data_IF_706465165653
#
_entry.id   IF_706465165653
#
_cell.length_a   1.000
_cell.length_b   1.000
_cell.length_c   1.000
_cell.angle_alpha   90.00
_cell.angle_beta   90.00
_cell.angle_gamma   90.00
#
_symmetry.space_group_name_H-M   'P 1'
#
loop_
_entity.id
_entity.type
_entity.pdbx_description
1 polymer ?
#
# COMPACT_ATOMS: atom_id res chain seq x y z
N UNK A 1 4.51 2.69 12.66
CA UNK A 1 4.97 2.70 11.22
C UNK A 1 5.63 3.87 10.71
N UNK A 2 6.66 3.53 10.26
CA UNK A 2 7.82 4.69 9.55
C UNK A 2 7.17 5.00 8.47
N UNK A 3 6.73 6.14 7.89
CA UNK A 3 6.59 6.60 6.54
C UNK A 3 7.17 7.61 5.98
N UNK A 4 7.60 6.93 4.26
CA UNK A 4 8.57 7.80 3.81
C UNK A 4 7.79 7.61 2.33
N UNK A 5 8.10 9.02 2.01
CA UNK A 5 6.96 9.62 0.59
C UNK A 5 8.38 9.79 -0.04
N UNK A 6 8.73 9.52 -1.05
CA UNK A 6 9.43 10.52 -2.06
C UNK A 6 8.88 10.72 -3.40
N UNK A 7 9.67 11.72 -4.42
CA UNK A 7 8.56 12.18 -5.67
C UNK A 7 10.05 11.96 -6.68
N UNK A 8 9.39 12.48 -7.79
CA UNK A 8 10.51 11.60 -8.65
C UNK A 8 9.71 12.72 -9.99
N UNK A 9 10.21 13.85 -10.33
CA UNK A 9 9.74 14.52 -10.65
C UNK A 9 8.64 15.45 -10.35
N UNK A 10 8.51 15.35 -9.24
CA UNK A 10 7.44 15.74 -8.17
C UNK A 10 7.84 16.48 -6.86
N UNK A 11 7.40 17.91 -6.33
CA UNK A 11 8.18 17.96 -5.43
C UNK A 11 6.82 17.55 -3.85
N UNK A 12 7.12 16.83 -3.04
CA UNK A 12 6.26 16.10 -2.14
C UNK A 12 5.96 17.71 -1.47
N UNK A 13 4.79 18.16 -1.69
CA UNK A 13 4.86 19.27 -0.40
C UNK A 13 3.94 18.54 0.88
N UNK A 14 3.58 19.57 1.95
CA UNK A 14 3.28 18.81 2.96
C UNK A 14 1.58 18.68 2.58
N UNK A 15 0.79 19.31 2.07
CA UNK A 15 0.03 18.79 1.43
C UNK A 15 -0.16 17.43 1.13
N UNK A 16 0.80 16.78 0.00
CA UNK A 16 0.52 15.62 -0.80
C UNK A 16 0.75 14.52 0.43
N UNK A 17 2.17 14.96 1.27
CA UNK A 17 2.50 14.14 1.73
C UNK A 17 1.41 13.96 3.27
N UNK A 18 0.87 14.80 3.54
CA UNK A 18 -0.42 14.47 4.90
C UNK A 18 -1.63 13.38 4.20
N UNK A 19 -1.76 14.07 2.66
CA UNK A 19 -2.54 13.10 2.03
C UNK A 19 -2.17 11.50 1.99
N UNK A 20 -1.19 11.46 1.93
CA UNK A 20 -0.38 9.99 1.73
C UNK A 20 -0.82 9.51 2.64
N UNK A 21 -0.20 10.25 3.98
CA UNK A 21 0.07 9.58 5.27
C UNK A 21 -1.70 8.93 5.95
N UNK A 22 -2.51 10.11 5.37
CA UNK A 22 -4.00 9.99 5.88
C UNK A 22 -4.47 8.52 5.26
N UNK A 23 -4.19 8.25 4.44
CA UNK A 23 -4.44 7.11 3.25
C UNK A 23 -3.77 5.93 3.52
N UNK A 24 -2.62 5.94 3.72
CA UNK A 24 -1.93 4.52 3.41
C UNK A 24 -2.20 4.48 5.39
N UNK A 25 -2.59 5.33 6.56
CA UNK A 25 -2.97 4.92 7.46
C UNK A 25 -4.32 4.29 8.21
N UNK A 26 -4.66 4.74 7.25
CA UNK A 26 -6.44 4.11 6.97
C UNK A 26 -6.08 2.63 6.51
N UNK A 27 -5.12 1.96 5.78
CA UNK A 27 -4.97 1.11 5.18
C UNK A 27 -4.09 0.20 6.73
N UNK A 28 -3.35 1.23 6.94
CA UNK A 28 -2.14 -0.32 8.12
C UNK A 28 -3.41 -0.10 9.35
N UNK A 29 -4.55 0.52 9.56
CA UNK A 29 -5.44 0.52 10.82
C UNK A 29 -5.52 -1.10 10.98
N UNK A 30 -5.99 -1.46 9.84
CA UNK A 30 -6.67 -2.91 9.89
C UNK A 30 -5.16 -4.52 9.92
N UNK A 31 -3.98 -3.58 10.35
CA UNK A 31 -2.95 -5.02 10.60
C UNK A 31 -1.82 -3.93 11.49
N UNK A 32 -1.48 -4.45 12.27
CA UNK A 32 -0.87 -4.12 13.09
C UNK A 32 0.85 -4.51 12.93
N UNK A 33 1.28 -5.29 12.21
CA UNK A 33 2.04 -5.50 12.00
C UNK A 33 3.25 -5.28 10.65
N UNK A 34 2.92 -3.72 10.42
CA UNK A 34 3.56 -3.18 9.42
C UNK A 34 4.63 -2.39 9.98
N UNK A 35 5.79 -2.84 9.46
CA UNK A 35 6.82 -2.35 9.96
C UNK A 35 7.41 -0.67 9.50
N UNK A 36 7.44 -1.04 8.07
CA UNK A 36 7.16 0.40 7.32
C UNK A 36 6.91 0.66 5.99
N UNK A 37 6.95 1.67 5.49
CA UNK A 37 5.81 1.88 4.50
C UNK A 37 6.88 2.91 3.55
N UNK A 38 7.30 2.82 2.35
CA UNK A 38 8.15 3.32 0.96
C UNK A 38 6.89 3.46 0.38
N UNK A 39 6.31 5.11 0.24
CA UNK A 39 5.67 5.63 -0.99
C UNK A 39 6.61 6.31 -1.72
N UNK A 40 6.74 6.29 -3.53
CA UNK A 40 7.17 6.84 -4.58
C UNK A 40 6.03 7.55 -5.35
N UNK A 41 6.36 8.46 -5.45
CA UNK A 41 4.97 9.34 -6.57
C UNK A 41 6.17 9.40 -8.07
N UNK A 42 5.79 9.84 -8.49
CA UNK A 42 6.67 10.10 -10.30
C UNK A 42 5.32 10.60 -10.99
N UNK A 43 5.48 11.67 -11.33
CA UNK A 43 4.64 12.56 -12.43
C UNK A 43 5.54 12.17 -13.66
N UNK A 44 5.19 12.23 -15.18
CA UNK A 44 5.47 12.08 -16.18
C UNK A 44 4.22 12.88 -16.82
N UNK A 45 4.76 13.92 -17.53
CA UNK A 45 3.52 14.36 -18.50
C UNK A 45 2.20 14.05 -18.08
N UNK A 46 1.44 13.11 -19.09
CA UNK A 46 0.21 13.01 -18.57
C UNK A 46 0.01 12.11 -17.70
N UNK A 47 0.78 11.14 -17.40
CA UNK A 47 0.91 10.24 -16.65
C UNK A 47 1.33 10.39 -15.18
N UNK A 48 0.23 10.11 -14.40
CA UNK A 48 1.20 10.43 -12.62
C UNK A 48 1.13 9.08 -11.87
N UNK A 49 1.64 8.73 -11.72
CA UNK A 49 2.19 7.05 -10.66
C UNK A 49 2.53 7.14 -9.58
N UNK A 50 1.50 6.63 -8.62
CA UNK A 50 1.66 6.27 -6.76
C UNK A 50 2.50 4.57 -6.84
N UNK A 51 3.54 4.24 -6.24
CA UNK A 51 3.37 2.99 -5.48
C UNK A 51 3.54 3.09 -4.43
N UNK A 52 3.51 2.16 -3.49
CA UNK A 52 3.92 1.85 -2.37
C UNK A 52 4.40 0.64 -1.93
N UNK A 53 5.45 0.46 -1.09
CA UNK A 53 6.38 -0.82 -0.88
C UNK A 53 6.03 -0.77 0.66
N UNK A 54 4.97 -1.90 1.03
CA UNK A 54 4.76 -2.12 2.48
C UNK A 54 5.53 -3.00 3.52
N UNK A 55 6.23 -2.75 3.88
CA UNK A 55 7.34 -4.07 4.90
C UNK A 55 6.28 -4.09 5.85
N UNK A 56 6.25 -5.80 6.03
CA UNK A 56 5.94 -7.21 7.14
C UNK A 56 6.56 -7.77 7.21
N UNK A 57 6.43 -8.70 8.75
CA UNK A 57 7.03 -9.66 8.80
C UNK A 57 6.94 -10.91 7.73
N UNK A 58 8.83 -11.22 7.20
CA UNK A 58 8.43 -11.90 6.21
C UNK A 58 8.18 -11.92 4.99
N UNK A 59 7.80 -10.36 4.35
CA UNK A 59 7.59 -10.50 2.99
C UNK A 59 7.17 -8.62 3.10
N UNK A 60 7.41 -8.45 1.97
CA UNK A 60 7.18 -7.03 1.35
C UNK A 60 5.67 -6.94 0.63
N UNK A 61 4.30 -6.32 0.85
CA UNK A 61 3.38 -5.73 -0.57
C UNK A 61 4.00 -5.18 -0.97
N UNK A 62 3.83 -5.33 -2.51
CA UNK A 62 4.02 -3.33 -3.20
C UNK A 62 2.82 -3.53 -4.31
N UNK A 63 2.23 -2.60 -4.38
CA UNK A 63 1.28 -2.25 -5.56
C UNK A 63 1.63 -0.49 -6.17
N UNK A 64 1.37 -0.33 -7.09
CA UNK A 64 1.21 0.66 -8.15
C UNK A 64 0.02 0.89 -8.79
N UNK A 65 -0.24 2.36 -8.97
CA UNK A 65 -1.03 3.00 -9.52
C UNK A 65 -1.35 4.16 -10.54
N UNK A 66 -1.38 4.40 -11.76
CA UNK A 66 -1.34 5.63 -12.50
C UNK A 66 -2.92 6.11 -12.42
N UNK A 67 -2.91 7.22 -12.70
CA UNK A 67 -3.89 8.24 -13.06
C UNK A 67 -3.51 9.00 -13.76
N UNK A 68 -4.30 10.23 -14.54
CA UNK A 68 -3.49 11.41 -15.09
C UNK A 68 -3.50 12.82 -13.73
N UNK A 69 -4.59 12.35 -12.76
CA UNK A 69 -4.44 12.90 -11.31
C UNK A 69 -3.42 12.33 -10.60
N UNK A 70 -2.48 13.05 -9.75
CA UNK A 70 -1.75 12.61 -8.28
C UNK A 70 -2.85 11.87 -7.50
N UNK A 71 -3.79 12.70 -7.07
CA UNK A 71 -4.44 12.37 -5.70
C UNK A 71 -5.22 11.47 -6.38
N UNK A 72 -5.95 11.15 -7.89
CA UNK A 72 -6.11 10.19 -7.53
C UNK A 72 -5.83 8.92 -7.64
N UNK A 73 -4.46 8.88 -7.91
CA UNK A 73 -3.79 7.55 -8.11
C UNK A 73 -3.21 7.46 -6.78
N UNK A 74 -2.91 8.06 -6.06
CA UNK A 74 -2.77 7.92 -4.49
C UNK A 74 -4.39 7.13 -3.43
N UNK A 75 -5.50 7.56 -4.15
CA UNK A 75 -6.49 6.52 -4.04
C UNK A 75 -6.49 5.48 -4.10
N UNK A 76 -6.38 5.40 -5.52
CA UNK A 76 -6.56 3.93 -6.36
C UNK A 76 -5.16 2.86 -5.79
N UNK A 77 -4.40 3.37 -5.12
CA UNK A 77 -3.26 2.91 -4.64
C UNK A 77 -3.84 2.70 -3.22
N UNK A 78 -4.58 3.37 -2.39
CA UNK A 78 -4.92 3.15 -1.22
C UNK A 78 -5.91 1.90 -0.90
N UNK A 79 -7.02 2.05 -2.38
CA UNK A 79 -7.85 1.10 -2.32
C UNK A 79 -7.16 -0.19 -2.64
N UNK A 80 -6.23 -0.37 -3.38
CA UNK A 80 -5.22 -1.47 -4.12
C UNK A 80 -4.64 -2.10 -2.80
N UNK A 81 -4.17 -0.92 -1.81
CA UNK A 81 -3.22 -1.84 -0.72
C UNK A 81 -3.85 -2.28 0.02
N UNK A 82 -4.74 -1.79 0.53
CA UNK A 82 -5.97 -2.13 1.05
C UNK A 82 -6.19 -3.63 0.98
N UNK A 83 -6.88 -4.07 0.04
CA UNK A 83 -7.08 -5.57 -1.02
C UNK A 83 -6.30 -6.17 -0.32
N UNK A 84 -4.57 -5.82 -0.41
CA UNK A 84 -3.68 -6.52 -1.04
C UNK A 84 -3.33 -7.12 0.89
N UNK A 85 -3.86 -5.84 1.36
CA UNK A 85 -3.19 -5.96 3.16
C UNK A 85 -4.71 -6.81 3.33
N UNK A 86 -5.24 -7.25 3.10
CA UNK A 86 -6.65 -8.30 3.80
C UNK A 86 -6.39 -9.13 3.43
N UNK A 87 -5.94 -9.29 2.34
CA UNK A 87 -5.52 -10.76 1.44
C UNK A 87 -4.18 -11.56 2.17
N UNK A 88 -3.26 -10.89 2.50
CA UNK A 88 -2.43 -10.83 3.18
C UNK A 88 -2.46 -11.74 4.61
N UNK A 89 -3.78 -10.63 5.70
CA UNK A 89 -4.34 -11.20 6.40
C UNK A 89 -4.69 -12.15 6.66
N UNK A 90 -5.59 -12.38 6.03
CA UNK A 90 -6.53 -13.47 5.28
C UNK A 90 -5.76 -15.03 5.41
N UNK A 91 -4.49 -14.83 4.77
CA UNK A 91 -3.55 -15.72 4.95
C UNK A 91 -2.89 -16.30 6.01
N UNK A 92 -2.62 -15.49 6.67
CA UNK A 92 -1.93 -15.78 7.49
C UNK A 92 -3.23 -16.64 8.56
N UNK A 93 -4.39 -16.09 8.56
CA UNK A 93 -4.87 -16.70 9.10
C UNK A 93 -5.13 -17.78 8.92
N UNK A 94 -5.35 -18.21 7.51
CA UNK A 94 -6.04 -19.08 7.15
C UNK A 94 -4.68 -20.62 7.33
N UNK A 95 -3.46 -20.03 7.53
CA UNK A 95 -2.50 -20.37 7.90
C UNK A 95 -2.75 -21.12 9.29
N UNK A 96 -3.29 -20.67 9.90
CA UNK A 96 -3.19 -20.59 11.40
C UNK A 96 -4.37 -22.04 11.75
N UNK A 97 -5.31 -21.67 10.79
CA UNK A 97 -6.29 -22.98 10.80
C UNK A 97 -5.99 -23.64 10.30
N UNK A 98 -5.06 -23.88 8.72
CA UNK A 98 -4.75 -24.76 7.90
C UNK A 98 -4.62 -26.24 8.19
N UNK A 99 -4.24 -26.60 9.60
CA UNK A 99 -4.01 -27.63 9.21
C UNK A 99 -4.80 -27.92 8.92
N UNK A 100 -6.59 -28.33 9.20
CA UNK A 100 -7.56 -28.82 8.89
C UNK A 100 -8.03 -28.26 7.30
N UNK A 101 -7.62 -27.57 6.71
CA UNK A 101 -8.25 -27.13 5.62
C UNK A 101 -7.40 -27.97 4.87
N UNK A 102 -7.78 -28.58 4.38
CA UNK A 102 -7.02 -29.03 2.82
C UNK A 102 -7.39 -28.42 2.02
N UNK A 103 -6.67 -28.35 1.15
CA UNK A 103 -6.72 -27.49 0.65
C UNK A 103 -7.92 -26.46 -0.36
N UNK A 104 -8.34 -26.20 -0.21
CA UNK A 104 -8.90 -25.05 -0.99
C UNK A 104 -9.12 -25.18 -2.06
N UNK A 105 -8.87 -24.89 -2.27
CA UNK A 105 -8.55 -24.43 -3.23
C UNK A 105 -8.50 -23.82 -3.61
N UNK A 106 -8.80 -23.24 -3.47
CA UNK A 106 -8.77 -22.60 -4.31
C UNK A 106 -8.36 -22.21 -4.24
#
# INVERSE_FOLDING_TARGET
MNLNVSGHHVEVTPAIRSYVRTKIERVTRHFDHVIDAHVILTVEKLRQKAEVTLHVPGRDLHCECENADLYAAIDLLADKLDRQVLRYKDKLQDKSKVQDKPADPQ
#
